data_IF_246885047995
#
_entry.id   IF_246885047995
#
_cell.length_a   1.000
_cell.length_b   1.000
_cell.length_c   1.000
_cell.angle_alpha   90.00
_cell.angle_beta   90.00
_cell.angle_gamma   90.00
#
_symmetry.space_group_name_H-M   'P 1'
#
loop_
_entity.id
_entity.type
_entity.pdbx_description
1 polymer ?
#
# COMPACT_ATOMS: atom_id res chain seq x y z
N UNK A 1 -4.23 0.56 -1.78
CA UNK A 1 -4.81 -0.66 -2.84
C UNK A 1 -4.95 0.21 -4.24
N UNK A 2 -5.73 1.31 -4.62
CA UNK A 2 -5.94 1.93 -5.74
C UNK A 2 -4.43 1.63 -6.65
N UNK A 3 -3.40 2.83 -5.77
CA UNK A 3 -2.31 2.64 -7.20
C UNK A 3 -1.52 1.09 -7.11
N UNK A 4 -1.78 -0.04 -6.22
CA UNK A 4 -1.04 -1.25 -6.79
C UNK A 4 -1.47 -1.82 -7.73
N UNK A 5 -3.54 -1.56 -7.77
CA UNK A 5 -4.28 -1.90 -9.25
C UNK A 5 -3.86 -1.57 -10.68
N UNK A 6 -3.78 -0.10 -10.24
CA UNK A 6 -3.22 1.00 -11.34
C UNK A 6 -1.67 -0.37 -11.76
N UNK A 7 -0.66 -0.05 -10.79
CA UNK A 7 0.49 -0.79 -11.39
C UNK A 7 0.27 -2.18 -12.02
N UNK A 8 -0.65 -2.67 -11.40
CA UNK A 8 -1.07 -4.44 -11.72
C UNK A 8 -1.74 -3.84 -13.21
N UNK A 9 -2.05 -3.16 -13.83
CA UNK A 9 -3.21 -2.91 -14.57
C UNK A 9 -4.34 -3.72 -15.09
N UNK A 10 -4.73 -3.58 -13.50
CA UNK A 10 -6.22 -4.49 -12.88
C UNK A 10 -7.49 -3.20 -12.79
N UNK A 11 -8.38 -3.49 -13.01
CA UNK A 11 -9.88 -2.23 -12.86
C UNK A 11 -10.05 -1.37 -11.46
N UNK A 12 -10.48 -0.61 -11.49
CA UNK A 12 -9.64 0.19 -10.27
C UNK A 12 -11.63 0.78 -9.85
N UNK A 13 -12.31 -0.06 -10.64
CA UNK A 13 -14.01 0.96 -10.68
C UNK A 13 -14.94 0.66 -9.07
N UNK A 14 -14.33 -0.38 -8.57
CA UNK A 14 -15.03 -1.07 -7.60
C UNK A 14 -13.18 -1.28 -6.32
N UNK A 15 -13.23 -0.66 -5.21
CA UNK A 15 -11.98 -0.61 -4.44
C UNK A 15 -12.91 -0.86 -2.84
N UNK A 16 -12.36 -1.63 -2.18
CA UNK A 16 -12.78 -1.91 -0.58
C UNK A 16 -11.81 -1.66 0.25
N UNK A 17 -11.71 -1.27 1.18
CA UNK A 17 -11.01 -0.59 2.48
C UNK A 17 -9.85 -2.25 2.70
N UNK A 18 -8.82 -2.20 2.67
CA UNK A 18 -7.95 -3.55 2.91
C UNK A 18 -8.05 -3.70 4.66
N UNK A 19 -8.39 -4.95 4.93
CA UNK A 19 -8.99 -5.31 6.44
C UNK A 19 -7.75 -5.93 7.05
N UNK A 20 -6.17 -6.28 5.86
CA UNK A 20 -5.33 -7.04 6.39
C UNK A 20 -3.82 -6.65 5.32
N UNK A 21 -3.85 -7.75 4.01
CA UNK A 21 -2.87 -7.28 3.34
C UNK A 21 -3.54 -8.36 2.10
N UNK A 22 -2.73 -7.33 1.01
CA UNK A 22 -3.31 -8.29 -0.10
C UNK A 22 -1.38 -8.32 -1.02
N UNK A 23 -0.91 -9.26 -1.42
CA UNK A 23 0.02 -9.87 -1.87
C UNK A 23 -0.37 -9.72 -4.21
N UNK A 24 0.62 -9.07 -4.43
CA UNK A 24 0.50 -9.08 -6.10
C UNK A 24 1.95 -9.06 -6.42
N UNK A 25 2.02 -10.09 -7.62
CA UNK A 25 3.57 -10.05 -8.18
C UNK A 25 2.72 -9.41 -9.79
N UNK A 26 3.88 -8.16 -9.76
CA UNK A 26 3.48 -7.03 -10.78
C UNK A 26 5.11 -6.96 -11.94
N UNK A 27 4.65 -7.24 -12.92
CA UNK A 27 5.83 -7.34 -14.17
C UNK A 27 6.06 -5.91 -14.63
N UNK A 28 7.28 -5.53 -14.50
CA UNK A 28 7.55 -3.78 -15.00
C UNK A 28 9.02 -3.83 -15.55
N UNK A 29 8.94 -3.86 -16.87
CA UNK A 29 9.95 -3.27 -17.63
C UNK A 29 11.17 -4.54 -17.43
N UNK A 30 10.78 -5.73 -17.13
CA UNK A 30 12.37 -6.84 -17.04
C UNK A 30 11.91 -7.39 -15.79
N UNK A 31 11.16 -6.52 -14.91
CA UNK A 31 11.52 -7.20 -13.21
C UNK A 31 10.47 -7.36 -12.74
N UNK A 32 10.19 -8.64 -12.00
CA UNK A 32 9.32 -9.17 -10.86
C UNK A 32 8.83 -8.50 -9.20
N UNK A 33 8.11 -7.54 -9.44
CA UNK A 33 7.94 -7.10 -8.24
C UNK A 33 7.39 -7.76 -7.13
N UNK A 34 7.63 -8.03 -6.14
CA UNK A 34 6.26 -8.84 -5.32
C UNK A 34 6.25 -7.51 -4.24
N UNK A 35 4.72 -6.92 -4.77
CA UNK A 35 4.40 -5.75 -3.78
C UNK A 35 3.06 -6.14 -2.74
N UNK A 36 3.76 -5.84 -1.55
CA UNK A 36 2.41 -6.06 -0.17
C UNK A 36 1.48 -4.39 0.02
N UNK A 37 0.33 -5.20 -0.66
CA UNK A 37 -0.32 -3.45 0.14
C UNK A 37 -1.19 -3.94 1.31
N UNK A 38 -0.29 -3.33 2.28
CA UNK A 38 -1.05 -3.16 3.86
C UNK A 38 -1.91 -2.37 3.87
N UNK A 39 -3.26 -2.47 4.78
CA UNK A 39 -4.19 -2.20 4.90
C UNK A 39 -3.44 -0.57 5.97
N UNK A 40 -4.15 0.76 5.68
CA UNK A 40 -3.89 2.32 5.99
C UNK A 40 -5.01 2.29 7.52
N UNK A 41 -5.56 1.63 7.74
CA UNK A 41 -6.28 1.66 9.16
C UNK A 41 -5.76 1.63 10.47
N UNK A 42 -6.52 3.05 11.13
CA UNK A 42 -5.46 2.86 12.63
C UNK A 42 -5.22 1.50 13.29
N UNK A 43 -5.92 0.63 13.59
CA UNK A 43 -5.99 -0.56 14.50
C UNK A 43 -5.21 -1.61 13.53
N UNK A 44 -4.74 -1.23 12.44
CA UNK A 44 -3.67 -2.55 11.73
C UNK A 44 -1.58 -1.49 11.90
N UNK A 45 -2.17 -0.36 11.77
CA UNK A 45 -0.53 -0.08 11.82
C UNK A 45 0.14 -0.25 12.77
N UNK A 46 -0.26 -0.92 14.30
CA UNK A 46 0.98 -1.60 15.06
C UNK A 46 1.95 -2.64 14.28
N UNK A 47 1.22 -3.55 13.29
CA UNK A 47 1.51 -4.38 12.28
C UNK A 47 2.26 -4.26 11.52
N UNK A 48 2.54 -3.24 11.04
CA UNK A 48 3.26 -2.69 9.96
C UNK A 48 4.64 -2.82 9.97
N UNK A 49 5.41 -2.62 11.29
CA UNK A 49 6.56 -3.86 11.25
C UNK A 49 6.65 -5.41 11.21
N UNK A 50 5.86 -5.99 10.57
CA UNK A 50 6.01 -7.31 10.71
C UNK A 50 6.36 -7.74 9.70
N UNK A 51 6.33 -6.65 8.46
CA UNK A 51 6.85 -6.30 7.01
C UNK A 51 7.68 -5.49 6.45
N UNK A 52 8.32 -5.39 7.24
CA UNK A 52 9.53 -4.45 6.85
C UNK A 52 11.03 -5.64 6.46
N UNK A 53 10.84 -6.67 7.46
CA UNK A 53 11.84 -7.53 7.03
C UNK A 53 12.18 -7.98 5.55
N UNK A 54 13.29 -8.17 4.96
CA UNK A 54 12.78 -8.61 3.34
C UNK A 54 12.18 -7.79 2.58
N UNK A 55 11.91 -6.54 3.35
CA UNK A 55 11.31 -5.17 2.24
C UNK A 55 12.18 -4.55 1.16
N UNK A 56 12.70 -4.21 0.32
CA UNK A 56 13.65 -4.23 -0.64
C UNK A 56 13.08 -2.19 -1.00
N UNK A 57 11.68 -2.14 -1.31
CA UNK A 57 11.54 -0.87 -1.16
C UNK A 57 10.40 -0.17 -0.89
N UNK A 58 10.08 0.62 0.12
CA UNK A 58 8.91 1.00 1.02
C UNK A 58 8.21 2.07 0.40
N UNK A 59 6.65 2.07 -0.10
CA UNK A 59 6.22 3.00 -0.68
C UNK A 59 5.10 3.11 0.12
N UNK A 60 5.14 5.02 0.78
CA UNK A 60 4.36 5.33 2.10
C UNK A 60 3.51 6.67 1.14
N UNK A 61 2.33 6.28 0.88
CA UNK A 61 1.21 7.16 -0.04
C UNK A 61 0.52 8.16 1.12
N UNK A 62 0.30 8.90 0.74
CA UNK A 62 -0.50 10.49 1.76
C UNK A 62 -1.35 10.49 0.36
N UNK A 63 -2.47 10.81 1.16
CA UNK A 63 -3.67 12.05 0.54
C UNK A 63 -3.35 13.15 0.55
N UNK A 64 -2.98 13.81 -0.31
CA UNK A 64 -2.42 15.04 -0.29
C UNK A 64 -3.42 16.12 -0.24
N UNK A 65 -5.46 15.80 -0.37
CA UNK A 65 -5.91 16.70 -0.08
C UNK A 65 -6.38 16.61 1.06
N UNK A 66 -6.19 15.19 2.09
CA UNK A 66 -7.05 15.38 3.54
C UNK A 66 -5.89 16.01 4.32
N UNK A 67 -5.90 17.08 4.39
CA UNK A 67 -4.34 18.35 5.21
C UNK A 67 -5.36 18.09 6.65
N UNK A 68 -6.35 17.30 7.13
CA UNK A 68 -6.80 17.23 8.55
C UNK A 68 -5.93 16.01 9.14
N UNK A 69 -5.22 14.92 8.16
CA UNK A 69 -4.83 13.88 8.58
C UNK A 69 -3.22 14.15 8.76
N UNK A 70 -2.65 15.04 7.74
CA UNK A 70 -1.09 15.16 7.30
C UNK A 70 -0.59 15.42 8.77
N UNK A 71 -1.12 15.78 9.97
CA UNK A 71 -0.46 15.37 11.24
C UNK A 71 -0.06 14.06 12.00
N UNK A 72 -0.86 13.09 11.40
CA UNK A 72 -1.04 11.26 11.27
C UNK A 72 0.24 11.25 10.40
N UNK A 73 1.02 11.29 9.67
CA UNK A 73 2.03 11.15 8.55
C UNK A 73 3.30 11.18 9.22
N UNK A 74 3.66 11.50 10.66
CA UNK A 74 4.97 12.42 11.12
C UNK A 74 4.70 11.25 12.07
N UNK A 75 4.35 10.21 12.40
CA UNK A 75 4.46 9.23 13.60
C UNK A 75 5.44 7.82 13.15
#
# INVERSE_FOLDING_TARGET
TTLLKVLASEDITHITPTQGFNIKSVQSSGFKLNVWDIGGQRKIRPYWRNYFEHTDVLIYVIDSSDHKRFDETNQ
#
